data_IF_015944115252
#
_entry.id   IF_015944115252
#
_cell.length_a   1.000
_cell.length_b   1.000
_cell.length_c   1.000
_cell.angle_alpha   90.00
_cell.angle_beta   90.00
_cell.angle_gamma   90.00
#
_symmetry.space_group_name_H-M   'P 1'
#
loop_
_entity.id
_entity.type
_entity.pdbx_description
1 polymer ?
#
# COMPACT_ATOMS: atom_id res chain seq x y z
N UNK A 1 12.96 0.39 -18.19
CA UNK A 1 12.41 1.60 -18.73
C UNK A 1 12.06 2.49 -17.54
N UNK A 2 12.77 3.90 -17.67
CA UNK A 2 11.76 5.12 -16.44
C UNK A 2 10.51 5.09 -16.88
N UNK A 3 9.28 5.04 -15.72
CA UNK A 3 8.11 5.56 -15.91
C UNK A 3 8.05 6.97 -16.93
N UNK A 4 7.18 6.94 -17.84
CA UNK A 4 6.81 8.26 -18.62
C UNK A 4 6.39 9.24 -17.39
N UNK A 5 7.06 10.40 -17.36
CA UNK A 5 6.77 12.01 -16.46
C UNK A 5 5.07 12.20 -16.38
N UNK A 6 4.74 12.12 -17.10
CA UNK A 6 2.93 11.80 -17.85
C UNK A 6 2.21 11.04 -16.56
N UNK A 7 2.93 10.25 -16.46
CA UNK A 7 2.24 8.63 -15.95
C UNK A 7 2.01 9.79 -14.47
N UNK A 8 3.38 9.78 -13.91
CA UNK A 8 3.93 10.20 -12.09
C UNK A 8 2.88 11.44 -12.02
N UNK A 9 3.02 12.59 -12.88
CA UNK A 9 1.95 13.83 -12.36
C UNK A 9 0.95 13.28 -12.26
N UNK A 10 0.11 12.52 -13.15
CA UNK A 10 -1.29 12.00 -13.19
C UNK A 10 -1.89 11.46 -11.82
N UNK A 11 -0.94 10.32 -11.75
CA UNK A 11 -1.15 9.38 -10.05
C UNK A 11 -0.69 10.45 -9.06
N UNK A 12 -0.27 11.40 -8.94
CA UNK A 12 0.46 11.96 -7.49
C UNK A 12 -0.77 13.20 -7.67
N UNK A 13 -1.89 13.72 -8.51
CA UNK A 13 -2.68 14.42 -8.60
C UNK A 13 -3.90 14.04 -8.09
N UNK A 14 -4.02 12.65 -8.49
CA UNK A 14 -5.22 11.55 -8.12
C UNK A 14 -4.85 10.92 -7.07
N UNK A 15 -3.71 10.92 -6.26
CA UNK A 15 -3.16 10.12 -4.82
C UNK A 15 -3.95 11.52 -3.60
N UNK A 16 -5.03 11.15 -3.06
CA UNK A 16 -5.03 12.31 -1.94
C UNK A 16 -3.68 12.66 -0.84
N UNK A 17 -2.80 11.73 -0.66
CA UNK A 17 -1.81 12.85 -0.17
C UNK A 17 -0.82 13.70 -1.58
N UNK A 18 -1.48 13.39 -2.32
CA UNK A 18 -0.78 14.45 -3.26
C UNK A 18 0.70 13.69 -3.94
N UNK A 19 1.48 12.38 -3.58
CA UNK A 19 2.31 12.34 -3.75
C UNK A 19 2.53 10.20 -3.94
N UNK A 20 3.45 10.37 -4.61
CA UNK A 20 3.29 8.79 -4.56
C UNK A 20 3.93 8.26 -3.46
N UNK A 21 4.00 6.74 -2.77
CA UNK A 21 4.14 5.94 -2.14
C UNK A 21 5.52 5.33 -2.07
N UNK A 22 6.49 5.24 -1.92
CA UNK A 22 7.53 4.57 -1.69
C UNK A 22 7.89 3.18 -1.65
N UNK A 23 8.32 2.42 -2.24
CA UNK A 23 9.13 0.98 -1.77
C UNK A 23 8.70 0.68 -0.05
N UNK A 24 9.56 1.56 0.56
CA UNK A 24 9.53 1.46 1.87
C UNK A 24 8.99 1.64 3.09
N UNK A 25 7.58 2.24 2.24
CA UNK A 25 6.90 2.51 2.73
C UNK A 25 5.60 1.32 2.80
N UNK A 26 5.99 0.60 2.03
CA UNK A 26 5.05 -0.72 1.54
C UNK A 26 5.95 -2.01 2.18
N UNK A 27 6.71 -1.72 2.02
CA UNK A 27 8.04 -3.11 2.13
C UNK A 27 8.35 -2.74 3.71
N UNK A 28 8.15 -2.00 4.14
CA UNK A 28 8.53 -1.75 5.82
C UNK A 28 8.34 -3.04 6.82
N UNK A 29 9.74 -3.37 6.46
CA UNK A 29 9.71 -4.75 7.19
C UNK A 29 8.85 -4.81 8.72
N UNK A 30 8.55 -3.56 9.39
CA UNK A 30 7.34 -3.33 10.67
C UNK A 30 6.29 -3.01 10.41
N UNK A 31 5.95 -2.59 8.60
CA UNK A 31 4.54 -2.97 8.45
C UNK A 31 3.87 -4.06 8.11
N UNK A 32 5.05 -4.87 7.30
CA UNK A 32 4.58 -5.78 6.56
C UNK A 32 4.90 -7.04 7.70
N UNK A 33 5.48 -7.02 8.47
CA UNK A 33 5.30 -7.85 9.48
C UNK A 33 4.18 -8.36 10.43
N UNK A 34 4.20 -6.69 10.95
CA UNK A 34 2.81 -6.53 11.97
C UNK A 34 1.60 -7.09 11.23
N UNK A 35 1.07 -6.81 9.99
CA UNK A 35 0.27 -7.28 9.21
C UNK A 35 0.29 -8.25 9.13
N UNK A 36 1.18 -9.35 9.08
CA UNK A 36 1.09 -10.85 8.52
C UNK A 36 0.71 -11.28 10.35
N UNK A 37 1.85 -10.24 11.52
CA UNK A 37 1.56 -10.35 12.93
C UNK A 37 -0.18 -10.66 13.16
N UNK A 38 -0.79 -9.86 12.85
CA UNK A 38 -2.42 -9.51 12.85
C UNK A 38 -3.16 -10.84 12.19
N UNK A 39 -2.84 -11.22 11.34
CA UNK A 39 -3.30 -11.67 10.48
C UNK A 39 -3.19 -13.09 10.97
N UNK A 40 -1.98 -13.65 11.28
CA UNK A 40 -1.67 -14.99 11.85
C UNK A 40 -2.07 -15.01 14.02
N UNK A 41 -2.88 -13.88 14.32
CA UNK A 41 -3.56 -13.97 15.33
C UNK A 41 -4.87 -14.24 15.03
N UNK A 42 -5.70 -14.28 16.69
CA UNK A 42 -6.82 -14.74 16.72
C UNK A 42 -7.70 -13.30 16.61
N UNK A 43 -7.21 -12.42 16.25
CA UNK A 43 -7.96 -11.09 15.79
C UNK A 43 -8.15 -11.25 14.31
N UNK A 44 -6.80 -11.83 13.34
CA UNK A 44 -7.16 -11.82 12.40
C UNK A 44 -7.96 -13.50 11.82
N UNK A 45 -8.46 -13.88 12.42
CA UNK A 45 -8.61 -15.79 12.26
C UNK A 45 -10.01 -15.08 10.96
N UNK A 46 -11.04 -14.81 10.89
CA UNK A 46 -11.83 -13.79 10.13
C UNK A 46 -11.35 -13.19 9.11
N UNK A 47 -10.42 -12.36 8.58
CA UNK A 47 -9.85 -11.87 7.80
C UNK A 47 -9.41 -12.54 6.56
N UNK A 48 -9.90 -13.15 5.28
CA UNK A 48 -9.40 -14.30 4.46
C UNK A 48 -9.67 -14.17 3.58
N UNK A 49 -9.21 -14.26 2.42
CA UNK A 49 -9.46 -13.84 0.59
C UNK A 49 -9.53 -12.32 0.26
N UNK A 50 -9.09 -11.40 0.80
CA UNK A 50 -9.18 -10.20 0.89
C UNK A 50 -7.63 -9.85 0.13
N UNK A 51 -7.78 -8.57 -0.75
CA UNK A 51 -7.15 -7.96 -1.52
C UNK A 51 -6.34 -6.62 -0.93
N UNK A 52 -5.57 -6.17 0.03
CA UNK A 52 -5.86 -4.76 1.15
C UNK A 52 -4.79 -4.45 0.15
N UNK A 53 -5.60 -2.56 0.16
CA UNK A 53 -4.70 -1.93 -1.31
C UNK A 53 -4.06 -0.72 -0.21
N UNK A 54 -2.74 -0.60 -0.67
CA UNK A 54 -1.97 0.01 -0.20
C UNK A 54 -1.57 1.63 -1.01
N UNK A 55 -2.84 1.71 -1.58
CA UNK A 55 -2.26 2.78 -2.61
C UNK A 55 -2.70 4.82 -2.14
N UNK A 56 -2.41 4.47 -1.14
CA UNK A 56 -2.45 6.12 -0.51
C UNK A 56 -4.11 6.85 -0.26
N UNK A 57 -5.06 5.84 -0.22
CA UNK A 57 -6.08 6.15 -0.51
C UNK A 57 -6.88 6.49 -1.85
N UNK A 58 -6.71 5.97 -2.51
CA UNK A 58 -6.48 5.80 -4.42
C UNK A 58 -7.13 4.44 -4.18
N UNK A 59 -8.58 4.33 -5.19
CA UNK A 59 -9.68 2.94 -5.39
C UNK A 59 -10.43 3.15 -6.34
#
# INVERSE_FOLDING_TARGET
MPVPVHVVARDEARTPPGRLGEPEGIAGIVGFLAFLAFLASEAGRWVTGQSPHAAGGMI
#
